data_IF_036665800087
#
_entry.id   IF_036665800087
#
_cell.length_a   1.000
_cell.length_b   1.000
_cell.length_c   1.000
_cell.angle_alpha   90.00
_cell.angle_beta   90.00
_cell.angle_gamma   90.00
#
_symmetry.space_group_name_H-M   'P 1'
#
loop_
_entity.id
_entity.type
_entity.pdbx_description
1 polymer ?
#
# COMPACT_ATOMS: atom_id res chain seq x y z
N UNK A 1 -3.65 -5.60 2.56
CA UNK A 1 -4.68 -4.34 1.79
C UNK A 1 -4.56 -4.19 0.85
N UNK A 2 -5.87 -4.05 0.34
CA UNK A 2 -6.13 -4.18 -1.29
C UNK A 2 -7.09 -3.54 -1.48
N UNK A 3 -7.10 -2.92 -2.63
CA UNK A 3 -8.03 -2.58 -3.61
C UNK A 3 -8.78 -3.31 -4.58
N UNK A 4 -10.04 -2.99 -5.46
CA UNK A 4 -10.66 -3.69 -6.33
C UNK A 4 -10.98 -3.54 -7.36
N UNK A 5 -10.56 -4.35 -8.60
CA UNK A 5 -10.62 -3.74 -10.00
C UNK A 5 -11.56 -4.24 -10.80
N UNK A 6 -12.24 -3.56 -11.48
CA UNK A 6 -13.06 -4.22 -12.48
C UNK A 6 -12.40 -4.19 -13.67
N UNK A 7 -12.71 -5.75 -14.04
CA UNK A 7 -11.70 -6.50 -15.49
C UNK A 7 -12.96 -6.78 -15.98
N UNK A 8 -12.94 -6.17 -17.33
CA UNK A 8 -14.32 -6.45 -17.96
C UNK A 8 -13.43 -7.00 -20.00
N UNK A 9 -14.04 -7.90 -20.38
CA UNK A 9 -13.69 -7.96 -21.92
C UNK A 9 -14.15 -6.89 -22.46
N UNK A 10 -13.28 -6.05 -23.52
CA UNK A 10 -13.51 -5.61 -24.85
C UNK A 10 -12.89 -5.67 -25.87
N UNK A 11 -13.39 -5.91 -27.19
CA UNK A 11 -12.49 -5.77 -28.14
C UNK A 11 -11.40 -6.81 -28.18
N UNK A 12 -11.61 -7.85 -27.30
CA UNK A 12 -10.45 -9.18 -27.11
C UNK A 12 -9.32 -8.39 -26.17
N UNK A 13 -9.92 -7.60 -25.70
CA UNK A 13 -8.83 -7.19 -24.32
C UNK A 13 -9.52 -7.23 -23.43
N UNK A 14 -8.70 -7.39 -22.14
CA UNK A 14 -9.39 -7.18 -20.81
C UNK A 14 -8.85 -5.73 -19.96
N UNK A 15 -9.59 -4.93 -20.05
CA UNK A 15 -9.82 -3.59 -19.19
C UNK A 15 -9.70 -3.69 -17.99
N UNK A 16 -8.63 -2.81 -17.39
CA UNK A 16 -9.01 -2.86 -16.01
C UNK A 16 -8.89 -1.32 -15.27
N UNK A 17 -9.98 -1.26 -14.72
CA UNK A 17 -10.20 0.09 -13.64
C UNK A 17 -10.37 -0.19 -12.58
N UNK A 18 -10.32 0.97 -11.68
CA UNK A 18 -10.56 0.75 -10.10
C UNK A 18 -11.28 1.56 -9.51
N UNK A 19 -12.29 1.52 -9.21
CA UNK A 19 -13.66 2.49 -8.85
C UNK A 19 -13.35 3.53 -7.70
N UNK A 20 -12.47 2.53 -6.70
CA UNK A 20 -11.88 3.43 -5.91
C UNK A 20 -10.98 4.71 -6.22
N UNK A 21 -10.10 4.73 -7.25
CA UNK A 21 -9.28 5.05 -7.82
C UNK A 21 -8.99 5.21 -9.08
N UNK A 22 -10.04 6.36 -9.87
CA UNK A 22 -10.31 6.66 -10.90
C UNK A 22 -9.23 6.55 -11.87
N UNK A 23 -7.85 7.88 -11.62
CA UNK A 23 -7.26 7.57 -12.31
C UNK A 23 -6.12 6.72 -12.80
N UNK A 24 -6.52 5.46 -12.36
CA UNK A 24 -5.67 4.14 -12.36
C UNK A 24 -6.38 3.24 -13.69
N UNK A 25 -5.77 3.09 -15.09
CA UNK A 25 -6.15 2.14 -16.12
C UNK A 25 -5.58 1.58 -16.43
N UNK A 26 -5.57 0.48 -16.95
CA UNK A 26 -4.25 -0.40 -17.58
C UNK A 26 -5.35 -1.56 -18.46
N UNK A 27 -4.59 -2.18 -19.39
CA UNK A 27 -5.29 -3.14 -19.64
C UNK A 27 -4.11 -4.93 -20.00
N UNK A 28 -4.73 -5.76 -20.72
CA UNK A 28 -3.77 -6.60 -20.81
C UNK A 28 -4.55 -7.42 -21.74
N UNK A 29 -3.86 -8.65 -22.82
CA UNK A 29 -4.46 -9.08 -23.47
C UNK A 29 -4.72 -10.70 -23.22
N UNK A 30 -4.92 -11.20 -22.17
CA UNK A 30 -5.38 -12.19 -21.06
C UNK A 30 -5.91 -11.27 -19.88
N UNK A 31 -6.49 -12.54 -19.03
CA UNK A 31 -7.13 -11.76 -17.72
C UNK A 31 -5.98 -12.01 -16.94
N UNK A 32 -4.99 -12.76 -17.23
CA UNK A 32 -3.58 -12.93 -16.29
C UNK A 32 -2.67 -11.40 -15.99
N UNK A 33 -2.44 -11.68 -17.47
CA UNK A 33 -1.43 -10.10 -17.94
C UNK A 33 -2.77 -8.97 -17.68
N UNK A 34 -3.91 -8.89 -17.64
CA UNK A 34 -4.51 -8.00 -17.02
C UNK A 34 -4.67 -7.69 -15.06
N UNK A 35 -4.67 -8.87 -14.70
CA UNK A 35 -4.36 -8.92 -13.00
C UNK A 35 -3.09 -8.23 -13.07
N UNK A 36 -1.81 -8.66 -13.50
CA UNK A 36 -0.40 -7.85 -13.18
C UNK A 36 -0.33 -7.11 -13.71
N UNK A 37 -0.59 -6.33 -14.72
CA UNK A 37 -0.82 -5.23 -15.02
C UNK A 37 -1.62 -4.17 -13.65
N UNK A 38 -2.76 -4.83 -13.26
CA UNK A 38 -3.57 -3.80 -12.53
C UNK A 38 -2.38 -3.77 -11.03
N UNK A 39 -1.63 -4.90 -10.95
CA UNK A 39 -0.88 -4.68 -9.68
C UNK A 39 0.25 -3.86 -9.54
N UNK A 40 0.93 -3.83 -11.15
CA UNK A 40 1.94 -2.69 -11.43
C UNK A 40 0.79 -1.15 -11.19
N UNK A 41 0.02 -1.28 -12.10
CA UNK A 41 -0.40 0.27 -12.16
C UNK A 41 -0.96 1.06 -11.17
N UNK A 42 -1.21 -0.02 -9.94
CA UNK A 42 -1.89 0.24 -8.86
C UNK A 42 -0.83 0.85 -7.48
N UNK A 43 0.08 0.04 -7.75
CA UNK A 43 1.21 0.03 -6.29
C UNK A 43 2.00 1.09 -6.88
N UNK A 44 2.36 1.08 -8.75
CA UNK A 44 3.50 2.37 -9.00
C UNK A 44 2.70 3.75 -8.85
N UNK A 45 1.50 3.78 -8.76
CA UNK A 45 0.50 5.03 -8.59
C UNK A 45 0.76 5.19 -7.18
N UNK A 46 0.47 4.44 -6.11
CA UNK A 46 0.45 4.72 -4.72
C UNK A 46 1.67 5.45 -4.39
N UNK A 47 3.06 4.66 -4.78
CA UNK A 47 3.93 4.97 -4.48
C UNK A 47 4.13 6.39 -4.33
N UNK A 48 4.02 7.18 -5.74
CA UNK A 48 4.14 8.48 -6.26
C UNK A 48 3.21 9.64 -5.17
N UNK A 49 1.81 8.74 -5.31
CA UNK A 49 0.47 9.60 -4.26
C UNK A 49 1.32 9.98 -2.85
N UNK A 50 1.78 8.80 -2.52
CA UNK A 50 1.95 8.62 -0.76
C UNK A 50 3.49 9.47 -0.44
N UNK A 51 4.19 8.98 -1.66
CA UNK A 51 5.45 10.57 -1.90
C UNK A 51 4.98 12.04 -1.57
N UNK A 52 4.08 12.24 -2.55
CA UNK A 52 3.82 13.29 -2.28
C UNK A 52 2.33 13.75 -1.38
N UNK A 53 2.73 13.34 -0.03
CA UNK A 53 1.88 13.39 1.06
C UNK A 53 0.42 13.25 0.47
N UNK A 54 -0.29 12.61 -0.35
CA UNK A 54 -1.85 12.06 -0.70
C UNK A 54 -1.59 11.01 0.30
N UNK A 55 -3.06 11.22 1.18
CA UNK A 55 -3.26 9.89 1.66
C UNK A 55 -4.40 9.23 1.13
N UNK A 56 -4.01 7.85 1.41
CA UNK A 56 -4.92 6.75 0.24
C UNK A 56 -6.19 6.86 0.29
N UNK A 57 -7.29 6.82 -0.63
CA UNK A 57 -8.64 6.54 -0.23
C UNK A 57 -9.09 4.98 0.69
N UNK A 58 -10.04 4.85 1.19
CA UNK A 58 -10.14 3.88 1.67
C UNK A 58 -11.00 3.01 0.56
N UNK A 59 -10.81 1.87 0.36
CA UNK A 59 -11.48 0.90 -0.36
C UNK A 59 -12.87 0.45 0.11
N UNK A 60 -14.06 1.24 -0.69
CA UNK A 60 -15.26 1.01 -0.28
C UNK A 60 -15.68 -0.09 -1.29
N UNK A 61 -15.37 -0.18 -2.70
CA UNK A 61 -15.89 -1.03 -3.70
C UNK A 61 -15.02 -2.42 -2.97
N UNK A 62 -15.40 -3.26 -2.84
CA UNK A 62 -14.76 -4.57 -1.95
C UNK A 62 -15.36 -6.40 -2.58
N UNK A 63 -16.51 -5.78 -3.78
CA UNK A 63 -17.08 -7.33 -4.17
C UNK A 63 -18.08 -6.80 -5.36
N UNK A 64 -18.67 -7.71 -5.94
CA UNK A 64 -19.38 -7.59 -7.49
C UNK A 64 -19.27 -7.94 -8.69
N UNK A 65 -19.91 -7.75 -9.55
CA UNK A 65 -19.56 -8.47 -11.05
C UNK A 65 -17.73 -8.03 -11.41
N UNK A 66 -17.55 -8.64 -12.05
CA UNK A 66 -16.06 -8.83 -12.77
C UNK A 66 -14.92 -7.35 -11.97
N UNK A 67 -15.70 -7.69 -10.07
CA UNK A 67 -14.77 -7.18 -8.92
C UNK A 67 -13.65 -8.22 -8.53
N UNK A 68 -12.03 -7.26 -8.43
CA UNK A 68 -11.29 -8.44 -8.25
C UNK A 68 -10.59 -7.88 -7.53
N UNK A 69 -10.05 -8.71 -6.47
CA UNK A 69 -8.57 -7.64 -5.17
C UNK A 69 -7.20 -7.59 -5.82
N UNK A 70 -6.51 -6.39 -5.98
CA UNK A 70 -5.30 -6.23 -6.01
C UNK A 70 -4.97 -6.31 -4.89
N UNK A 71 -3.46 -6.90 -4.66
CA UNK A 71 -2.79 -6.26 -3.39
C UNK A 71 -1.99 -5.17 -3.62
N UNK A 72 -2.17 -4.32 -2.53
CA UNK A 72 -0.72 -3.43 -2.36
C UNK A 72 0.14 -3.69 -1.45
N UNK A 73 1.41 -3.92 -2.14
CA UNK A 73 2.26 -4.50 -1.81
C UNK A 73 2.72 -4.49 -0.43
N UNK A 74 3.29 -4.95 0.60
CA UNK A 74 3.77 -4.93 1.50
C UNK A 74 4.74 -3.93 2.57
N UNK A 75 5.45 -3.33 1.12
CA UNK A 75 6.41 -2.37 1.38
C UNK A 75 5.93 -1.22 1.31
N UNK A 76 5.05 -0.85 0.73
CA UNK A 76 3.81 0.45 0.76
C UNK A 76 3.35 0.82 1.63
N UNK A 77 2.44 -0.73 1.56
CA UNK A 77 1.18 -0.78 3.09
C UNK A 77 1.99 -0.59 4.36
N UNK A 78 3.21 -0.93 4.88
CA UNK A 78 3.79 -0.87 5.87
C UNK A 78 3.99 0.67 6.13
N UNK A 79 4.66 1.47 5.28
CA UNK A 79 5.02 3.06 4.86
C UNK A 79 4.03 3.48 5.34
N UNK A 80 2.81 3.31 4.61
CA UNK A 80 1.30 4.00 4.89
C UNK A 80 0.62 4.20 6.21
N UNK A 81 1.00 2.52 6.63
CA UNK A 81 0.32 2.40 8.09
C UNK A 81 1.36 3.07 9.17
N UNK A 82 2.35 3.04 9.11
CA UNK A 82 3.76 3.80 10.16
C UNK A 82 2.96 5.49 10.26
N UNK A 83 2.56 6.24 9.34
CA UNK A 83 2.52 7.20 9.15
C UNK A 83 0.82 7.66 9.56
N UNK A 84 0.25 6.61 9.50
CA UNK A 84 -0.81 6.72 10.08
C UNK A 84 -0.85 6.34 11.56
N UNK A 85 -0.79 5.26 12.18
CA UNK A 85 -0.35 4.92 13.75
C UNK A 85 0.21 5.64 14.48
N UNK A 86 1.00 6.45 13.78
CA UNK A 86 2.34 7.79 14.40
C UNK A 86 1.54 8.96 14.83
N UNK A 87 -0.07 9.05 14.59
CA UNK A 87 -0.87 10.04 14.31
C UNK A 87 -0.58 10.35 16.21
N UNK A 88 0.33 11.83 16.07
CA UNK A 88 0.12 12.88 17.61
C UNK A 88 1.95 12.30 18.07
N UNK A 89 2.51 11.73 17.58
CA UNK A 89 3.57 11.59 16.97
C UNK A 89 4.67 12.24 16.77
N UNK A 90 5.71 13.04 16.29
CA UNK A 90 6.52 13.69 14.94
C UNK A 90 7.59 12.13 14.89
N UNK A 91 8.00 12.43 13.83
CA UNK A 91 9.05 11.61 13.14
C UNK A 91 9.95 11.54 14.18
N UNK A 92 10.86 12.48 14.82
CA UNK A 92 11.98 12.62 15.22
C UNK A 92 11.51 12.06 16.78
N UNK A 93 9.98 12.49 17.15
CA UNK A 93 9.29 11.72 18.28
C UNK A 93 9.93 10.06 18.64
N UNK A 94 9.44 9.48 17.41
CA UNK A 94 9.23 8.00 17.18
C UNK A 94 10.94 7.68 17.14
N UNK A 95 11.30 7.86 16.23
CA UNK A 95 13.03 8.00 16.20
C UNK A 95 13.52 8.20 17.42
N UNK A 96 13.71 8.76 18.42
CA UNK A 96 14.12 9.70 19.78
C UNK A 96 13.83 7.91 20.35
N UNK A 97 12.45 7.41 20.37
CA UNK A 97 11.76 6.24 21.10
C UNK A 97 12.49 5.32 20.75
N UNK A 98 12.67 4.90 19.57
CA UNK A 98 13.36 3.59 18.99
C UNK A 98 14.42 3.78 19.30
N UNK A 99 15.38 4.52 19.28
CA UNK A 99 17.30 4.62 19.30
C UNK A 99 17.54 4.83 18.55
N UNK A 100 17.01 5.06 17.18
CA UNK A 100 17.32 5.57 15.92
C UNK A 100 17.22 6.88 15.38
N UNK A 101 18.33 7.08 14.57
CA UNK A 101 18.08 8.31 13.82
C UNK A 101 16.91 8.88 12.58
N UNK A 102 16.43 10.04 12.97
CA UNK A 102 15.43 10.69 12.63
C UNK A 102 15.47 10.33 10.19
N UNK A 103 16.67 10.19 10.04
CA UNK A 103 16.49 10.14 8.69
C UNK A 103 16.68 8.20 8.56
N UNK A 104 16.86 7.62 9.74
CA UNK A 104 16.38 6.08 9.74
C UNK A 104 15.18 5.60 9.76
N UNK A 105 14.39 6.47 10.42
CA UNK A 105 13.07 6.87 10.72
C UNK A 105 12.10 7.04 9.36
N UNK A 106 12.38 8.10 9.08
CA UNK A 106 11.87 8.52 7.44
C UNK A 106 11.75 7.57 6.43
N UNK A 107 12.79 6.92 5.99
CA UNK A 107 12.72 5.71 5.23
C UNK A 107 11.90 4.91 5.45
N UNK A 108 11.51 4.40 6.91
CA UNK A 108 10.27 3.66 7.04
C UNK A 108 9.20 4.24 6.52
N UNK A 109 8.84 4.86 6.67
CA UNK A 109 7.98 5.91 6.16
C UNK A 109 7.89 6.36 4.87
N UNK A 110 8.65 6.15 4.00
CA UNK A 110 8.81 6.12 2.62
C UNK A 110 8.50 4.80 1.59
N UNK A 111 7.80 4.56 1.05
CA UNK A 111 7.40 3.64 0.06
C UNK A 111 8.29 2.37 -0.13
N UNK A 112 9.35 3.44 -1.37
CA UNK A 112 10.56 2.83 -2.13
C UNK A 112 11.47 2.77 -1.22
N UNK A 113 11.63 2.97 -0.17
CA UNK A 113 13.00 2.53 1.05
C UNK A 113 12.47 1.72 2.20
N UNK A 114 11.23 1.36 2.27
CA UNK A 114 10.68 0.89 3.42
C UNK A 114 10.62 -0.89 3.26
N UNK A 115 12.31 -0.86 4.23
CA UNK A 115 12.50 -2.11 4.05
C UNK A 115 12.76 -2.79 5.75
N UNK A 116 12.16 -2.23 6.64
CA UNK A 116 12.43 -2.80 8.32
C UNK A 116 12.57 -4.03 8.29
N UNK A 117 13.39 -4.70 9.32
CA UNK A 117 13.25 -6.21 9.81
C UNK A 117 12.08 -6.47 10.72
N UNK A 118 12.01 -7.64 10.51
CA UNK A 118 10.34 -8.48 11.54
C UNK A 118 10.99 -7.43 13.28
N UNK A 119 12.25 -7.81 13.50
CA UNK A 119 12.35 -6.85 14.95
C UNK A 119 12.50 -5.69 14.72
N UNK A 120 12.74 -4.80 14.11
CA UNK A 120 12.42 -3.46 13.64
C UNK A 120 10.81 -3.09 14.14
N UNK A 121 10.14 -3.93 12.94
CA UNK A 121 8.61 -3.70 13.19
C UNK A 121 7.87 -3.99 15.25
N UNK A 122 8.55 -4.73 15.48
CA UNK A 122 8.29 -5.29 16.79
C UNK A 122 8.72 -4.13 18.09
N UNK A 123 9.53 -3.42 17.59
CA UNK A 123 10.07 -2.33 18.44
C UNK A 123 8.77 -1.12 18.22
N UNK A 124 8.86 -1.26 16.65
CA UNK A 124 7.56 0.26 16.52
C UNK A 124 6.09 -0.20 16.85
N UNK A 125 5.86 -1.65 17.15
CA UNK A 125 4.55 -1.58 17.18
C UNK A 125 4.30 -1.96 19.38
N UNK A 126 6.04 -1.45 19.57
CA UNK A 126 5.86 -1.59 20.97
C UNK A 126 5.80 0.12 21.72
N UNK A 127 6.25 0.38 20.60
CA UNK A 127 6.27 2.26 20.91
C UNK A 127 4.85 2.87 20.55
N UNK A 128 4.18 2.18 19.84
CA UNK A 128 2.57 2.13 19.40
C UNK A 128 1.97 2.33 20.02
N UNK A 129 2.49 1.10 20.57
CA UNK A 129 1.09 0.03 21.52
C UNK A 129 -0.11 -0.31 20.96
N UNK A 130 0.92 -0.95 19.84
CA UNK A 130 -0.29 -1.80 19.19
C UNK A 130 0.61 -3.25 19.02
N UNK A 131 0.01 -4.38 18.46
CA UNK A 131 0.11 -5.52 18.36
C UNK A 131 0.88 -5.82 17.03
N UNK A 132 1.65 -6.07 16.49
CA UNK A 132 2.37 -6.82 15.38
C UNK A 132 1.88 -8.14 15.03
N UNK A 133 0.90 -8.18 14.23
CA UNK A 133 0.33 -9.71 13.39
C UNK A 133 0.96 -9.66 11.96
N UNK A 134 1.49 -11.01 11.86
CA UNK A 134 2.43 -11.50 10.70
C UNK A 134 1.58 -12.79 10.09
N UNK A 135 1.18 -12.28 8.78
CA UNK A 135 0.27 -14.23 8.14
C UNK A 135 0.51 -13.82 6.62
N UNK A 136 0.84 -14.81 6.20
CA UNK A 136 0.91 -15.43 4.71
C UNK A 136 -0.67 -15.64 4.47
N UNK A 137 -0.98 -15.47 3.15
CA UNK A 137 -2.30 -15.74 2.55
C UNK A 137 -2.83 -16.78 1.41
#
# INVERSE_FOLDING_TARGET
MFYYAKITKQDGAFIVSFPDLPNINTFGDSFEEALKNATEALNGSLEVDFERGYTLPEARVRHGRDIHPVEVLPHIEIAYKLRQLRNGFSQAQIAKRLGISQQAYQKLENPRKCNPTVKTLEKISGVLKKKLEVSFV
#
